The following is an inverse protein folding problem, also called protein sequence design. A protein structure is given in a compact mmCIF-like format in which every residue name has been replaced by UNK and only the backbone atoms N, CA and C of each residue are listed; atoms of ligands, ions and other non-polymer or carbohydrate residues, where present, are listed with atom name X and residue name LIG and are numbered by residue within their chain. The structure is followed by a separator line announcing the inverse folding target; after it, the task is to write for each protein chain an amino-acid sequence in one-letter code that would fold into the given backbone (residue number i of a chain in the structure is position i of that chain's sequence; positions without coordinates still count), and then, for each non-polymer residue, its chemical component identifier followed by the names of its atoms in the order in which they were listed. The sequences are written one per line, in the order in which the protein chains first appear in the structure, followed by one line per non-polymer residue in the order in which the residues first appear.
data_IF_708777369158
#
_entry.id   IF_708777369158
#
_cell.length_a   1.000
_cell.length_b   1.000
_cell.length_c   1.000
_cell.angle_alpha   90.00
_cell.angle_beta   90.00
_cell.angle_gamma   90.00
#
_symmetry.space_group_name_H-M   'P 1'
#
loop_
_entity.id
_entity.type
_entity.pdbx_description
1 polymer ?
#
# COMPACT_ATOMS: atom_id res chain seq x y z
N UNK A 1 -5.85 -9.80 -10.36
CA UNK A 1 -5.53 -8.23 -11.06
C UNK A 1 -5.64 -7.07 -9.94
N UNK A 2 -4.35 -6.14 -9.95
CA UNK A 2 -4.57 -5.07 -8.83
C UNK A 2 -5.50 -4.05 -9.52
N UNK A 3 -5.85 -3.13 -8.78
CA UNK A 3 -6.76 -1.75 -9.17
C UNK A 3 -5.53 -0.84 -10.21
N UNK A 4 -4.27 -0.69 -10.32
CA UNK A 4 -3.76 -0.38 -10.59
C UNK A 4 -3.44 1.23 -10.14
N UNK A 5 -3.79 1.34 -8.92
CA UNK A 5 -3.33 2.55 -8.15
C UNK A 5 -2.47 3.06 -7.75
N UNK A 6 -1.16 4.42 -8.32
CA UNK A 6 0.01 4.84 -7.86
C UNK A 6 -0.98 5.77 -7.14
N UNK A 7 -0.85 5.67 -5.71
CA UNK A 7 -1.27 6.87 -4.61
C UNK A 7 0.07 6.67 -3.40
N UNK A 8 -0.19 7.76 -2.97
CA UNK A 8 0.48 8.02 -1.34
C UNK A 8 0.25 7.22 -0.33
N UNK A 9 1.17 7.07 0.31
CA UNK A 9 1.20 5.66 1.53
C UNK A 9 -0.18 6.17 2.74
N UNK A 10 -0.43 7.18 2.62
CA UNK A 10 -1.59 7.57 3.67
C UNK A 10 -3.01 7.28 2.75
N UNK A 11 -3.26 7.14 1.86
CA UNK A 11 -4.08 6.25 0.87
C UNK A 11 -4.52 4.43 1.38
N UNK A 12 -3.59 4.21 1.62
CA UNK A 12 -3.08 2.56 2.02
C UNK A 12 -3.75 2.79 3.21
N UNK A 13 -3.08 3.48 3.91
CA UNK A 13 -3.79 3.51 5.53
C UNK A 13 -5.11 3.50 5.69
N UNK A 14 -5.93 4.66 4.96
CA UNK A 14 -6.93 5.20 5.18
C UNK A 14 -7.74 3.77 4.27
N UNK A 15 -7.63 2.77 3.34
CA UNK A 15 -8.06 1.88 2.62
C UNK A 15 -8.27 1.03 3.82
N UNK A 16 -6.83 0.62 4.57
CA UNK A 16 -6.90 -0.41 5.48
C UNK A 16 -7.33 -0.10 6.66
N UNK A 17 -8.15 0.94 6.74
CA UNK A 17 -9.18 1.48 8.26
C UNK A 17 -10.55 1.00 8.05
N UNK A 18 -10.39 1.23 6.52
CA UNK A 18 -11.92 0.67 5.65
C UNK A 18 -12.24 -0.46 6.09
N UNK A 19 -10.69 -1.26 5.49
CA UNK A 19 -11.47 -2.75 5.54
C UNK A 19 -11.73 -3.21 7.39
N UNK A 20 -11.09 -2.82 8.00
CA UNK A 20 -11.28 -3.14 9.65
C UNK A 20 -12.46 -2.44 9.98
N UNK A 21 -13.04 -1.22 9.64
CA UNK A 21 -14.67 -1.25 9.47
C UNK A 21 -15.25 -1.71 9.41
N UNK A 22 -15.26 -2.44 7.86
CA UNK A 22 -16.03 -3.59 7.33
C UNK A 22 -15.84 -4.63 8.00
N UNK A 23 -14.79 -4.79 8.60
CA UNK A 23 -14.54 -6.36 9.41
C UNK A 23 -15.39 -6.41 10.80
N UNK A 24 -15.22 -4.96 11.09
CA UNK A 24 -16.80 -4.89 12.61
C UNK A 24 -17.84 -4.97 12.05
N UNK A 25 -18.22 -4.54 10.96
CA UNK A 25 -19.69 -4.78 10.75
C UNK A 25 -20.32 -3.19 10.74
N UNK A 26 -19.41 -2.42 10.80
CA UNK A 26 -19.91 -0.95 9.73
C UNK A 26 -20.67 -0.57 9.09
N UNK A 27 -20.15 -1.41 7.88
CA UNK A 27 -21.11 -1.02 6.93
C UNK A 27 -22.65 -2.14 6.17
N UNK A 28 -22.99 -2.23 5.88
CA UNK A 28 -24.48 -2.87 5.29
C UNK A 28 -24.46 -2.95 3.34
N UNK A 29 -25.07 -3.79 2.93
CA UNK A 29 -25.48 -3.69 1.69
C UNK A 29 -25.13 -2.50 1.20
N UNK A 30 -26.52 -1.69 1.83
CA UNK A 30 -27.01 -0.46 1.12
C UNK A 30 -25.55 0.57 1.19
N UNK A 31 -24.73 0.81 2.72
CA UNK A 31 -23.66 1.80 2.52
C UNK A 31 -22.97 1.85 1.22
N UNK A 32 -22.47 3.31 1.19
CA UNK A 32 -21.74 3.95 -0.21
C UNK A 32 -20.49 4.80 0.62
N UNK A 33 -19.66 3.61 0.63
CA UNK A 33 -18.22 4.23 1.23
C UNK A 33 -17.20 4.91 0.25
N UNK A 34 -16.99 6.01 0.54
CA UNK A 34 -16.07 7.23 -0.30
C UNK A 34 -14.71 7.23 0.87
N UNK A 35 -13.49 7.11 -0.59
CA UNK A 35 -12.49 7.93 -0.09
C UNK A 35 -11.32 8.48 -0.18
N UNK A 36 -10.69 9.33 -0.18
CA UNK A 36 -10.13 10.22 -0.68
C UNK A 36 -8.64 9.79 -0.82
N UNK A 37 -7.70 9.63 -1.90
CA UNK A 37 -6.44 9.44 -2.27
C UNK A 37 -5.89 10.81 -2.53
N UNK A 38 -5.19 11.54 -1.52
CA UNK A 38 -4.62 12.83 -1.71
C UNK A 38 -3.90 12.90 -2.67
N UNK A 39 -3.19 12.23 -3.17
CA UNK A 39 -1.74 12.33 -3.76
C UNK A 39 -1.45 11.28 -4.55
N UNK A 40 -0.38 11.19 -5.14
CA UNK A 40 0.36 9.97 -6.37
C UNK A 40 1.75 9.86 -5.36
N UNK A 41 1.59 8.01 -5.87
CA UNK A 41 3.04 7.74 -5.35
C UNK A 41 4.41 8.21 -5.45
N UNK A 42 4.46 8.99 -6.67
CA UNK A 42 5.84 9.61 -7.11
C UNK A 42 6.62 9.89 -6.19
N UNK A 43 6.11 10.67 -5.48
CA UNK A 43 6.45 11.68 -4.36
C UNK A 43 7.38 10.94 -2.84
N UNK A 44 6.75 9.76 -2.92
CA UNK A 44 7.30 8.98 -1.90
C UNK A 44 8.30 7.60 -2.59
N UNK A 45 8.74 7.56 -3.62
CA UNK A 45 9.97 6.66 -4.04
C UNK A 45 10.66 6.53 -3.32
N UNK A 46 11.73 7.31 -3.22
CA UNK A 46 12.63 7.04 -2.08
C UNK A 46 12.58 6.48 -0.79
N UNK A 47 10.82 6.52 -0.38
CA UNK A 47 10.63 6.35 1.16
C UNK A 47 9.95 4.93 1.44
N UNK A 48 8.76 5.11 1.69
CA UNK A 48 7.87 3.42 1.27
C UNK A 48 7.52 2.26 0.23
N UNK A 49 8.23 3.17 -0.87
CA UNK A 49 8.69 2.07 -2.13
C UNK A 49 9.50 2.13 -2.50
N UNK A 50 10.79 1.96 -1.84
CA UNK A 50 12.16 2.04 -1.38
C UNK A 50 12.23 0.67 -0.54
N UNK A 51 12.96 -0.21 -1.05
CA UNK A 51 13.39 -1.51 0.04
C UNK A 51 14.57 -1.01 0.49
N UNK A 52 15.32 0.05 0.76
CA UNK A 52 16.33 0.02 1.64
C UNK A 52 15.71 0.88 2.70
N UNK A 53 14.74 2.09 2.24
CA UNK A 53 14.20 2.68 3.58
C UNK A 53 13.31 1.82 4.26
N UNK A 54 12.81 0.72 3.50
CA UNK A 54 11.68 -0.04 4.56
C UNK A 54 12.37 -0.90 5.26
N UNK A 55 13.93 -1.31 5.04
CA UNK A 55 14.95 -2.38 5.92
C UNK A 55 15.30 -1.34 6.53
N UNK A 56 15.63 0.11 6.56
CA UNK A 56 15.94 0.57 7.26
C UNK A 56 15.34 1.15 8.81
N UNK A 57 13.72 1.30 8.07
CA UNK A 57 12.56 1.47 9.03
C UNK A 57 12.40 0.35 9.96
N UNK A 58 13.00 -0.79 9.99
CA UNK A 58 12.80 -2.24 10.14
C UNK A 58 11.35 -3.28 9.83
N UNK A 59 10.67 -2.45 8.64
CA UNK A 59 9.83 -3.58 8.13
C UNK A 59 9.67 -4.45 7.59
N UNK A 60 11.55 -4.99 7.28
CA UNK A 60 11.63 -6.51 6.98
C UNK A 60 12.11 -7.08 8.02
N UNK A 61 12.03 -6.86 8.92
CA UNK A 61 12.99 -7.80 10.12
C UNK A 61 11.97 -8.51 10.57
N UNK A 62 10.45 -8.50 10.27
CA UNK A 62 9.60 -9.35 10.44
C UNK A 62 9.15 -10.54 9.26
N UNK A 63 10.06 -11.20 9.00
CA UNK A 63 9.28 -12.40 8.56
C UNK A 63 8.66 -12.80 7.31
N UNK A 64 9.06 -11.55 6.28
CA UNK A 64 7.92 -11.06 5.20
C UNK A 64 8.83 -10.49 3.83
N UNK A 65 9.94 -11.44 3.64
CA UNK A 65 11.26 -11.62 2.03
C UNK A 65 9.70 -11.69 1.21
N UNK A 66 9.85 -10.58 0.44
CA UNK A 66 9.05 -11.22 -0.98
C UNK A 66 10.45 -11.18 -1.78
N UNK A 67 9.87 -12.12 -2.51
CA UNK A 67 11.08 -12.70 -3.46
C UNK A 67 11.72 -11.24 -3.91
N UNK A 68 12.82 -10.72 -3.90
CA UNK A 68 13.95 -10.27 -5.41
C UNK A 68 13.28 -10.46 -6.30
N UNK A 69 13.00 -9.70 -7.26
CA UNK A 69 12.30 -9.95 -8.52
C UNK A 69 13.92 -9.08 -9.31
N UNK A 70 14.52 -10.20 -10.46
CA UNK A 70 15.80 -10.00 -10.97
C UNK A 70 15.07 -9.04 -11.66
N UNK A 71 15.81 -7.83 -11.85
CA UNK A 71 15.81 -6.92 -12.92
C UNK A 71 16.52 -7.88 -14.01
N UNK A 72 15.76 -7.96 -15.11
CA UNK A 72 16.18 -8.45 -16.07
C UNK A 72 16.37 -7.59 -17.15
N UNK A 73 17.38 -7.21 -17.99
CA UNK A 73 17.57 -6.31 -18.54
C UNK A 73 17.18 -7.27 -20.62
N UNK A 74 16.16 -6.60 -20.73
CA UNK A 74 16.26 -7.27 -22.19
C UNK A 74 17.03 -6.13 -22.88
N UNK A 75 17.93 -6.77 -23.83
CA UNK A 75 18.41 -5.61 -24.66
C UNK A 75 17.70 -5.87 -26.16
#
# INVERSE_FOLDING_TARGET
KTEGLFVGYTSGAAMQGIKQLAEEGEFDENSKVVIIFPDHGSRYMSKVFSDNWMREQGFFDSKNVEAKETIEYIK
#
